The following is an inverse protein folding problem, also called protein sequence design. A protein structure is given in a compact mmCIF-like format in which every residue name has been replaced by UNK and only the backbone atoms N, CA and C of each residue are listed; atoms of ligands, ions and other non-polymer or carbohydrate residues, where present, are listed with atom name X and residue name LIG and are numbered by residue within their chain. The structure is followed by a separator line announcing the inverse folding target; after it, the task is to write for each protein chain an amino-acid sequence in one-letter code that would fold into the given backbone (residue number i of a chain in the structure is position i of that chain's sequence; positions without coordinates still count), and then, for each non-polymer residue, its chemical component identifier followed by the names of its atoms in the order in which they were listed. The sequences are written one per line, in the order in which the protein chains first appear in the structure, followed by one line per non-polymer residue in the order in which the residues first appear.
data_IF_619145925832
#
_entry.id   IF_619145925832
#
_cell.length_a   1.000
_cell.length_b   1.000
_cell.length_c   1.000
_cell.angle_alpha   90.00
_cell.angle_beta   90.00
_cell.angle_gamma   90.00
#
_symmetry.space_group_name_H-M   'P 1'
#
loop_
_entity.id
_entity.type
_entity.pdbx_description
1 polymer ?
#
# COMPACT_ATOMS: atom_id res chain seq x y z
N UNK A 1 4.73 -24.23 -10.19
CA UNK A 1 4.53 -24.13 -11.16
C UNK A 1 3.03 -24.12 -11.72
N UNK A 2 1.92 -22.59 -12.10
CA UNK A 2 0.74 -22.92 -12.64
C UNK A 2 -0.02 -23.75 -13.21
N UNK A 3 0.43 -24.78 -13.85
CA UNK A 3 0.49 -25.38 -14.39
C UNK A 3 -0.01 -26.73 -13.41
N UNK A 4 0.03 -26.94 -12.27
CA UNK A 4 -0.22 -28.00 -11.40
C UNK A 4 -1.42 -27.62 -10.42
N UNK A 5 -2.01 -26.60 -10.80
CA UNK A 5 -3.04 -26.68 -10.00
C UNK A 5 -4.78 -26.31 -10.80
N UNK A 6 -4.45 -25.63 -12.21
CA UNK A 6 -5.42 -25.93 -13.27
C UNK A 6 -4.92 -26.79 -14.01
N UNK A 7 -5.60 -27.85 -14.38
CA UNK A 7 -5.47 -28.78 -15.20
C UNK A 7 -6.25 -28.59 -16.36
N UNK A 8 -6.17 -29.61 -17.59
CA UNK A 8 -6.86 -29.41 -19.02
C UNK A 8 -8.63 -29.96 -18.64
N UNK A 9 -8.36 -31.25 -17.30
CA UNK A 9 -10.19 -31.37 -16.85
C UNK A 9 -10.42 -30.52 -16.04
N UNK A 10 -9.70 -29.09 -15.42
CA UNK A 10 -10.16 -28.55 -14.38
C UNK A 10 -11.75 -27.80 -14.72
N UNK A 11 -12.81 -27.83 -13.81
CA UNK A 11 -13.96 -27.12 -14.18
C UNK A 11 -14.45 -26.01 -13.39
N UNK A 12 -15.72 -25.06 -13.48
CA UNK A 12 -15.47 -24.32 -12.77
C UNK A 12 -16.22 -24.81 -11.16
N UNK A 13 -16.54 -25.98 -10.90
CA UNK A 13 -16.91 -26.19 -9.79
C UNK A 13 -15.64 -26.65 -8.50
N UNK A 14 -14.63 -26.56 -9.38
CA UNK A 14 -13.27 -26.92 -8.72
C UNK A 14 -12.64 -25.74 -7.78
N UNK A 15 -13.51 -24.34 -8.26
CA UNK A 15 -12.45 -23.26 -8.31
C UNK A 15 -12.63 -22.62 -6.50
N UNK A 16 -13.43 -22.94 -6.20
CA UNK A 16 -13.32 -22.97 -4.69
C UNK A 16 -12.07 -23.30 -4.33
N UNK A 17 -12.03 -25.04 -4.19
CA UNK A 17 -10.71 -25.66 -3.63
C UNK A 17 -9.70 -24.96 -4.59
N UNK A 18 -9.56 -24.80 -5.62
CA UNK A 18 -8.08 -24.35 -6.58
C UNK A 18 -7.63 -22.64 -5.71
N UNK A 19 -8.42 -22.10 -5.43
CA UNK A 19 -8.41 -20.58 -5.17
C UNK A 19 -7.81 -20.45 -3.40
N UNK A 20 -8.62 -21.28 -2.82
CA UNK A 20 -8.05 -22.02 -2.06
C UNK A 20 -6.35 -22.41 -1.70
N UNK A 21 -6.42 -23.31 -2.99
CA UNK A 21 -4.70 -23.73 -2.63
C UNK A 21 -3.72 -23.35 -3.34
N UNK A 22 -4.34 -21.85 -4.38
CA UNK A 22 -3.71 -20.59 -5.27
C UNK A 22 -2.79 -19.96 -3.41
N UNK A 23 -3.67 -19.39 -2.94
CA UNK A 23 -3.97 -18.30 -2.07
C UNK A 23 -3.00 -19.13 -0.90
N UNK A 24 -3.00 -20.56 -0.67
CA UNK A 24 -2.17 -20.95 0.44
C UNK A 24 -0.62 -20.73 0.04
N UNK A 25 -0.66 -21.31 -1.35
CA UNK A 25 0.67 -21.01 -1.89
C UNK A 25 1.68 -19.64 -1.95
N UNK A 26 0.72 -18.64 -2.18
CA UNK A 26 0.77 -17.47 -1.76
C UNK A 26 1.49 -17.13 -1.08
N UNK A 27 0.39 -16.95 0.32
CA UNK A 27 0.92 -16.74 1.89
C UNK A 27 1.89 -17.60 2.07
N UNK A 28 2.31 -18.63 1.70
CA UNK A 28 3.22 -19.69 2.40
C UNK A 28 4.87 -19.00 1.68
N UNK A 29 5.25 -18.02 0.35
CA UNK A 29 5.77 -17.35 0.11
C UNK A 29 6.12 -15.80 1.04
N UNK A 30 4.99 -15.54 1.83
CA UNK A 30 5.18 -13.98 2.08
C UNK A 30 6.13 -14.33 3.50
N UNK A 31 6.73 -15.23 4.29
CA UNK A 31 6.81 -16.04 5.34
C UNK A 31 6.02 -15.33 6.71
N UNK A 32 6.81 -15.27 7.68
CA UNK A 32 5.70 -15.45 9.30
C UNK A 32 6.27 -13.67 9.45
N UNK A 33 4.70 -12.88 9.63
CA UNK A 33 4.81 -11.76 10.33
C UNK A 33 4.81 -11.59 12.00
N UNK A 34 5.42 -10.29 12.69
CA UNK A 34 5.18 -10.43 14.20
C UNK A 34 3.85 -11.21 14.38
N UNK A 35 4.17 -11.56 15.62
CA UNK A 35 3.38 -11.88 16.62
C UNK A 35 2.67 -11.53 17.35
N UNK A 36 1.27 -10.35 16.87
CA UNK A 36 -0.05 -9.51 17.39
C UNK A 36 0.12 -8.43 16.51
N UNK A 37 0.64 -8.60 15.72
CA UNK A 37 1.17 -7.07 14.40
C UNK A 37 -0.36 -6.57 14.28
N UNK A 38 -1.21 -7.53 14.01
CA UNK A 38 -3.06 -7.28 12.98
C UNK A 38 -3.44 -6.44 14.49
N UNK A 39 -3.26 -6.48 15.78
CA UNK A 39 -4.28 -6.28 16.92
C UNK A 39 -3.66 -4.88 16.99
N UNK A 40 -2.53 -4.02 16.87
CA UNK A 40 -1.85 -2.67 16.52
C UNK A 40 -2.93 -2.03 16.15
N UNK A 41 -3.22 -0.81 17.00
CA UNK A 41 -3.87 0.28 16.21
C UNK A 41 -3.20 0.74 15.35
N UNK A 42 -3.66 0.95 14.26
CA UNK A 42 -3.57 1.88 12.95
C UNK A 42 -3.18 3.49 13.78
N UNK A 43 -2.36 3.48 13.96
CA UNK A 43 -1.87 4.93 14.26
C UNK A 43 -1.86 5.89 12.82
N UNK A 44 -2.32 7.09 12.88
CA UNK A 44 -1.80 8.22 11.96
C UNK A 44 -2.17 9.57 12.31
N UNK A 45 -1.42 10.53 11.71
CA UNK A 45 -1.71 11.59 11.97
C UNK A 45 -1.24 12.70 10.36
N UNK A 46 -1.91 13.29 10.63
CA UNK A 46 -2.24 14.92 9.55
C UNK A 46 -0.81 15.64 9.62
N UNK A 47 0.44 15.37 8.26
CA UNK A 47 1.35 16.60 8.66
C UNK A 47 0.82 17.73 7.56
N UNK A 48 0.42 17.43 6.33
CA UNK A 48 0.31 18.63 5.54
C UNK A 48 -0.68 18.11 5.03
N UNK A 49 -1.53 19.58 4.57
CA UNK A 49 -2.74 19.80 3.53
C UNK A 49 -1.69 20.80 2.58
N UNK A 50 -2.20 20.69 1.20
CA UNK A 50 -1.91 21.90 0.40
C UNK A 50 -2.46 21.14 -0.61
N UNK A 51 -3.18 22.09 -1.60
CA UNK A 51 -3.83 22.09 -3.26
C UNK A 51 -2.47 21.97 -4.15
N UNK A 52 -3.05 20.87 -5.22
CA UNK A 52 -1.72 20.84 -6.16
C UNK A 52 -2.87 20.49 -7.60
N UNK A 53 -2.71 20.53 -8.80
CA UNK A 53 -3.62 20.73 -9.88
C UNK A 53 -4.76 20.61 -9.70
N UNK A 54 -5.66 21.59 -8.83
CA UNK A 54 -6.57 21.66 -8.54
C UNK A 54 -7.49 20.98 -7.74
N UNK A 55 -6.54 20.15 -7.16
CA UNK A 55 -6.93 18.87 -6.14
C UNK A 55 -6.69 19.38 -4.73
N UNK A 56 -7.42 19.12 -3.60
CA UNK A 56 -6.59 18.97 -1.89
C UNK A 56 -6.34 17.69 -1.99
N UNK A 57 -4.60 17.94 -1.48
CA UNK A 57 -3.79 16.78 -1.16
C UNK A 57 -3.49 16.85 0.48
N UNK A 58 -3.22 16.28 0.96
CA UNK A 58 -2.59 15.12 2.33
C UNK A 58 -1.82 14.63 2.94
N UNK A 59 -1.13 15.43 2.96
CA UNK A 59 0.34 14.08 3.51
C UNK A 59 -0.23 13.93 4.89
N UNK A 60 0.16 12.52 5.22
CA UNK A 60 -0.46 11.82 6.55
C UNK A 60 1.43 10.77 6.43
N UNK A 61 1.75 10.84 8.27
CA UNK A 61 2.23 9.83 8.15
C UNK A 61 1.49 8.20 9.32
N UNK A 62 2.08 7.14 9.03
CA UNK A 62 1.03 6.06 9.78
C UNK A 62 1.93 5.05 10.58
N UNK A 63 1.95 4.65 11.10
CA UNK A 63 2.87 3.70 12.39
C UNK A 63 2.24 2.28 11.21
N UNK A 64 2.99 1.45 10.80
CA UNK A 64 3.57 0.18 10.27
C UNK A 64 4.02 -1.17 10.97
N UNK A 65 4.66 -1.03 11.43
CA UNK A 65 4.92 -2.18 13.09
C UNK A 65 6.41 -1.64 13.77
N UNK A 66 6.24 -2.22 14.76
CA UNK A 66 6.91 -1.89 16.03
C UNK A 66 7.33 0.06 16.23
N UNK A 67 8.14 0.34 15.85
CA UNK A 67 8.39 1.76 15.86
C UNK A 67 9.01 2.56 14.22
N UNK A 68 8.51 1.49 13.66
CA UNK A 68 8.92 1.86 11.53
C UNK A 68 7.10 2.76 11.57
N UNK A 69 7.17 4.01 11.21
CA UNK A 69 6.43 4.66 10.56
C UNK A 69 6.51 5.02 9.07
N UNK A 70 5.65 5.22 8.22
CA UNK A 70 5.54 5.32 6.46
C UNK A 70 4.99 6.67 6.52
N UNK A 71 5.02 7.33 5.49
CA UNK A 71 3.85 8.52 4.33
C UNK A 71 2.91 7.50 3.58
N UNK A 72 1.76 8.57 3.14
CA UNK A 72 1.32 8.40 2.33
C UNK A 72 0.84 9.71 1.81
N UNK A 73 0.17 9.89 0.54
CA UNK A 73 -0.46 11.06 0.28
C UNK A 73 -2.38 10.65 -0.18
N UNK A 74 -2.79 11.21 0.74
CA UNK A 74 -4.15 11.21 -0.08
C UNK A 74 -4.84 13.04 -0.77
N UNK A 75 -5.56 12.21 -1.65
CA UNK A 75 -5.91 12.97 -2.77
C UNK A 75 -7.61 12.91 -2.70
N UNK A 76 -7.91 14.19 -2.94
CA UNK A 76 -9.33 14.18 -2.45
C UNK A 76 -10.37 14.74 -3.91
N UNK A 77 -11.35 13.68 -4.35
CA UNK A 77 -11.69 14.22 -5.27
C UNK A 77 -12.06 15.57 -5.48
N UNK A 78 -13.00 16.39 -6.59
CA UNK A 78 -13.13 17.70 -6.43
C UNK A 78 -14.19 18.06 -5.49
N UNK A 79 -14.28 19.27 -5.21
CA UNK A 79 -15.59 19.41 -4.24
C UNK A 79 -15.75 19.24 -2.45
N UNK A 80 -13.99 17.92 -2.27
CA UNK A 80 -13.60 17.61 -1.15
C UNK A 80 -14.00 15.73 -1.01
N UNK A 81 -13.97 15.71 -0.26
CA UNK A 81 -14.36 14.34 0.76
C UNK A 81 -15.70 14.34 1.31
N UNK A 82 -16.77 14.75 0.99
CA UNK A 82 -18.17 15.54 1.31
C UNK A 82 -18.96 14.59 1.65
N UNK A 83 -20.23 14.14 2.43
CA UNK A 83 -21.06 13.39 2.27
C UNK A 83 -22.28 12.95 1.49
N UNK A 84 -22.31 11.89 0.81
CA UNK A 84 -21.64 10.48 1.51
C UNK A 84 -19.91 10.56 0.96
N UNK A 85 -19.52 10.02 2.01
CA UNK A 85 -18.36 9.31 1.68
C UNK A 85 -18.08 8.66 0.36
N UNK A 86 -17.12 8.94 0.01
CA UNK A 86 -16.76 9.09 -1.61
C UNK A 86 -15.60 7.37 -1.68
N UNK A 87 -16.23 6.96 -2.86
CA UNK A 87 -15.34 5.54 -2.93
C UNK A 87 -13.90 5.75 -2.78
N UNK A 88 -12.63 5.17 -2.37
CA UNK A 88 -11.65 4.90 -2.42
C UNK A 88 -10.72 3.72 -2.85
N UNK A 89 -9.66 4.76 -3.25
CA UNK A 89 -8.49 3.74 -4.06
C UNK A 89 -7.27 3.56 -3.57
N UNK A 90 -6.61 2.82 -3.05
CA UNK A 90 -5.51 2.37 -2.78
C UNK A 90 -4.26 2.25 -4.25
N UNK A 91 -3.46 3.78 -4.37
CA UNK A 91 -2.73 3.62 -5.46
C UNK A 91 -1.40 3.03 -5.32
N UNK A 92 -1.17 2.02 -5.62
CA UNK A 92 0.70 1.37 -5.64
C UNK A 92 1.37 1.77 -6.65
N UNK A 93 2.64 1.90 -6.13
CA UNK A 93 3.53 2.61 -6.71
C UNK A 93 4.66 1.26 -7.01
N UNK A 94 4.84 1.60 -8.41
CA UNK A 94 6.12 0.90 -9.03
C UNK A 94 7.53 1.19 -8.16
N UNK A 95 8.76 0.65 -9.32
CA UNK A 95 9.94 0.43 -8.72
C UNK A 95 10.57 1.83 -8.90
N UNK A 96 10.21 2.33 -8.66
CA UNK A 96 11.00 3.80 -8.52
C UNK A 96 11.23 4.58 -7.32
N UNK A 97 12.78 3.57 -6.84
CA UNK A 97 12.72 3.74 -5.15
C UNK A 97 12.74 5.14 -4.74
N UNK A 98 13.19 6.07 -5.39
CA UNK A 98 13.46 7.38 -5.20
C UNK A 98 12.26 8.29 -4.97
N UNK A 99 11.03 7.82 -6.13
CA UNK A 99 10.17 8.52 -6.06
C UNK A 99 8.81 7.70 -5.09
N UNK A 100 8.92 6.21 -4.72
CA UNK A 100 7.81 5.81 -4.24
C UNK A 100 6.86 6.37 -4.12
N UNK A 101 5.67 6.63 -3.05
CA UNK A 101 4.53 7.24 -3.57
C UNK A 101 4.24 8.55 -4.48
N UNK A 102 4.96 9.06 -4.05
CA UNK A 102 4.85 10.48 -5.86
C UNK A 102 5.15 9.82 -7.04
N UNK A 103 5.34 8.52 -7.19
CA UNK A 103 5.44 8.23 -8.87
C UNK A 103 4.19 7.97 -9.27
N UNK A 104 3.15 7.67 -9.06
CA UNK A 104 1.56 7.22 -9.52
C UNK A 104 0.93 8.54 -8.91
N UNK A 105 1.31 9.66 -8.44
CA UNK A 105 0.42 10.89 -8.83
C UNK A 105 1.14 12.41 -9.17
N UNK A 106 1.80 12.04 -9.75
CA UNK A 106 2.91 13.14 -10.44
C UNK A 106 1.86 13.41 -11.95
N UNK A 107 1.40 14.96 -11.91
CA UNK A 107 0.82 15.22 -13.09
C UNK A 107 1.77 15.54 -14.27
N UNK A 108 3.25 15.91 -14.09
CA UNK A 108 4.17 15.72 -14.90
C UNK A 108 4.76 14.42 -15.66
N UNK A 109 3.88 13.18 -14.64
CA UNK A 109 4.30 12.09 -15.27
C UNK A 109 2.38 11.51 -15.73
N UNK A 110 2.10 12.03 -16.68
CA UNK A 110 0.23 11.64 -17.29
C UNK A 110 0.39 10.01 -17.27
N UNK A 111 1.32 9.42 -17.47
CA UNK A 111 1.32 7.74 -17.92
C UNK A 111 1.43 6.89 -16.82
N UNK A 112 1.94 7.75 -15.35
CA UNK A 112 2.05 7.12 -14.59
C UNK A 112 0.89 7.45 -13.17
N UNK A 113 0.67 9.24 -13.63
CA UNK A 113 -0.72 9.58 -12.46
C UNK A 113 -2.08 9.10 -12.38
N UNK A 114 -1.98 7.97 -12.51
CA UNK A 114 -3.44 7.38 -12.24
C UNK A 114 -3.80 7.84 -10.70
N UNK A 115 -3.35 8.03 -9.68
CA UNK A 115 -3.71 8.41 -8.48
C UNK A 115 -4.54 10.01 -8.81
N UNK A 116 -4.04 10.29 -9.19
CA UNK A 116 -4.49 12.16 -9.97
C UNK A 116 -5.67 12.18 -10.58
N UNK A 117 -5.55 11.28 -11.50
CA UNK A 117 -6.56 10.88 -12.56
C UNK A 117 -7.96 10.65 -11.85
N UNK A 118 -7.60 9.81 -11.00
CA UNK A 118 -8.49 8.78 -10.72
C UNK A 118 -9.24 9.86 -9.30
N UNK A 119 -8.51 10.58 -8.85
CA UNK A 119 -9.20 11.80 -7.51
C UNK A 119 -10.15 12.40 -8.53
N UNK A 120 -9.47 13.35 -10.19
CA UNK A 120 -10.55 13.74 -10.63
C UNK A 120 -11.69 12.92 -11.20
N UNK A 121 -12.07 11.87 -11.13
CA UNK A 121 -12.90 10.49 -11.91
C UNK A 121 -13.67 10.81 -10.27
N UNK A 122 -13.43 11.24 -8.81
CA UNK A 122 -14.33 11.06 -7.43
C UNK A 122 -14.08 10.20 -6.59
N UNK A 123 -12.44 9.50 -6.61
CA UNK A 123 -12.28 8.89 -6.00
C UNK A 123 -11.40 9.34 -4.68
N UNK A 124 -11.44 9.02 -3.41
CA UNK A 124 -10.66 9.60 -2.51
C UNK A 124 -9.33 8.46 -2.90
N UNK A 125 -7.88 8.82 -3.40
CA UNK A 125 -6.64 8.10 -3.63
C UNK A 125 -6.25 8.16 -2.64
N UNK A 126 -5.53 6.98 -2.06
CA UNK A 126 -3.84 7.25 -1.04
C UNK A 126 -3.25 6.37 -1.81
N UNK A 127 -2.05 7.07 -1.81
CA UNK A 127 -0.69 6.64 -1.82
C UNK A 127 0.10 6.36 -0.76
N UNK A 128 0.81 5.53 -0.82
CA UNK A 128 2.06 5.19 0.74
C UNK A 128 3.08 4.87 0.12
N UNK A 129 4.31 4.59 0.26
CA UNK A 129 5.63 4.71 0.58
C UNK A 129 5.36 2.91 1.12
N UNK A 130 6.07 2.30 0.60
CA UNK A 130 6.62 0.82 0.93
C UNK A 130 8.12 0.89 1.40
N UNK A 131 7.74 -0.30 2.12
CA UNK A 131 9.25 -0.67 2.89
C UNK A 131 10.53 -0.69 1.61
N UNK A 132 11.52 0.31 2.10
CA UNK A 132 12.78 0.66 1.08
C UNK A 132 12.74 1.59 -0.17
N UNK A 133 11.39 2.37 -0.11
CA UNK A 133 10.79 3.20 -1.37
C UNK A 133 10.61 4.51 -0.68
N UNK A 134 10.70 5.58 -1.06
CA UNK A 134 10.19 7.12 -1.00
C UNK A 134 11.04 7.46 1.00
N UNK A 135 10.22 7.89 1.46
CA UNK A 135 10.37 8.80 2.00
C UNK A 135 10.96 7.16 3.57
N UNK A 136 10.64 6.01 3.43
CA UNK A 136 11.12 4.64 4.14
C UNK A 136 12.76 4.85 4.06
N UNK A 137 13.17 5.21 2.51
CA UNK A 137 14.17 5.32 2.08
C UNK A 137 15.04 5.90 3.05
N UNK A 138 16.01 6.07 3.80
CA UNK A 138 16.81 6.91 4.71
C UNK A 138 18.20 7.11 3.85
N UNK A 139 18.90 8.64 4.14
CA UNK A 139 20.33 8.43 3.62
C UNK A 139 21.18 7.38 4.19
N UNK A 140 20.94 6.38 4.18
CA UNK A 140 21.41 4.64 4.81
C UNK A 140 21.49 4.18 2.96
N UNK A 141 22.28 3.27 2.63
CA UNK A 141 22.38 1.88 1.15
C UNK A 141 21.16 1.13 1.64
N UNK A 142 19.80 1.36 0.78
CA UNK A 142 18.92 0.05 0.25
C UNK A 142 19.50 -1.22 1.10
N UNK A 143 20.54 -1.89 0.73
CA UNK A 143 21.06 -3.07 1.39
C UNK A 143 21.28 -3.35 2.73
N UNK A 144 21.38 -2.06 3.58
CA UNK A 144 21.47 -1.88 5.09
C UNK A 144 20.17 -1.78 6.08
N UNK A 145 19.24 -1.29 4.98
CA UNK A 145 18.32 -1.44 5.78
C UNK A 145 17.29 -2.86 5.28
N UNK A 146 17.81 -3.85 4.20
CA UNK A 146 17.16 -5.05 4.04
C UNK A 146 18.00 -5.48 4.92
N UNK A 147 19.09 -5.49 5.53
CA UNK A 147 20.06 -6.60 6.41
C UNK A 147 19.76 -6.25 7.17
N UNK A 148 19.41 -4.97 7.95
CA UNK A 148 18.59 -4.60 9.37
C UNK A 148 17.17 -5.29 9.88
N UNK A 149 16.24 -5.22 8.69
CA UNK A 149 15.22 -5.83 8.39
C UNK A 149 15.07 -7.30 8.78
N UNK A 150 15.69 -8.19 8.14
CA UNK A 150 16.25 -9.38 7.99
C UNK A 150 17.13 -10.32 9.72
N UNK A 151 17.51 -8.83 9.98
CA UNK A 151 18.21 -9.28 11.46
C UNK A 151 16.91 -9.08 12.87
N UNK A 152 15.79 -8.29 12.71
CA UNK A 152 14.57 -8.19 13.18
C UNK A 152 13.84 -9.27 12.99
N UNK A 153 13.69 -9.80 11.84
CA UNK A 153 12.36 -10.82 10.83
C UNK A 153 12.71 -11.57 10.24
N UNK A 154 13.79 -12.45 10.95
CA UNK A 154 14.48 -12.93 10.14
C UNK A 154 13.62 -14.43 8.84
N UNK A 155 12.81 -15.07 9.81
CA UNK A 155 11.09 -15.70 8.97
C UNK A 155 10.25 -14.87 7.96
N UNK A 156 10.75 -13.24 7.92
CA UNK A 156 9.27 -12.49 7.84
C UNK A 156 10.04 -12.51 5.83
N UNK A 157 9.38 -11.94 5.05
CA UNK A 157 9.74 -11.95 3.29
C UNK A 157 9.77 -10.13 2.98
N UNK A 158 10.89 -9.54 1.88
CA UNK A 158 10.25 -8.41 2.05
C UNK A 158 9.11 -7.95 1.04
N UNK A 159 8.34 -9.22 0.31
CA UNK A 159 7.07 -9.15 -0.03
C UNK A 159 5.94 -9.23 0.74
N UNK A 160 6.25 -10.22 1.99
CA UNK A 160 5.11 -9.92 3.15
C UNK A 160 5.12 -8.71 3.98
N UNK A 161 6.37 -8.34 4.01
CA UNK A 161 5.98 -6.61 4.56
C UNK A 161 5.79 -5.99 3.51
N UNK A 162 5.93 -5.87 2.51
CA UNK A 162 5.62 -4.70 1.35
C UNK A 162 3.89 -4.94 1.47
N UNK A 163 3.34 -6.47 1.73
CA UNK A 163 1.82 -6.61 1.70
C UNK A 163 1.28 -5.86 2.48
N UNK A 164 2.17 -5.93 4.00
CA UNK A 164 1.38 -5.65 5.58
C UNK A 164 1.81 -4.00 5.04
N UNK A 165 2.51 -3.60 4.57
CA UNK A 165 2.42 -1.93 4.22
C UNK A 165 1.42 -1.39 3.79
N UNK A 166 0.47 -2.65 2.52
CA UNK A 166 -0.56 -2.17 2.17
C UNK A 166 -1.90 -2.08 2.66
N UNK A 167 -1.88 -3.61 3.65
CA UNK A 167 -2.82 -3.76 4.61
C UNK A 167 -2.86 -2.61 6.02
N UNK A 168 -2.21 -2.18 6.59
CA UNK A 168 -1.81 -1.14 7.47
C UNK A 168 -2.23 0.31 6.23
N UNK A 169 -1.94 0.30 4.96
CA UNK A 169 -2.69 1.67 4.34
C UNK A 169 -4.41 1.44 3.98
N UNK A 170 -4.72 0.28 4.25
CA UNK A 170 -6.28 0.13 4.21
C UNK A 170 -6.81 0.43 5.65
N UNK A 171 -6.18 -0.18 6.47
CA UNK A 171 -6.43 -0.09 8.03
C UNK A 171 -6.56 1.42 8.55
N UNK A 172 -5.83 2.44 7.61
CA UNK A 172 -5.58 4.21 7.54
C UNK A 172 -6.89 4.49 6.61
N UNK A 173 -7.15 3.82 5.96
CA UNK A 173 -7.77 4.83 4.38
C UNK A 173 -9.55 4.60 5.35
N UNK A 174 -9.85 3.41 5.89
CA UNK A 174 -10.80 2.82 6.32
C UNK A 174 -11.50 3.76 7.56
N UNK A 175 -10.44 4.41 8.22
CA UNK A 175 -10.41 5.38 9.34
C UNK A 175 -10.34 7.09 9.10
N UNK A 176 -10.01 7.35 7.75
CA UNK A 176 -10.53 8.80 7.36
C UNK A 176 -11.92 9.04 7.33
N UNK A 177 -12.53 9.85 7.94
CA UNK A 177 -13.76 11.04 7.48
C UNK A 177 -14.49 10.66 6.56
N UNK A 178 -13.88 10.77 5.03
CA UNK A 178 -14.19 11.11 3.83
C UNK A 178 -14.23 9.76 2.63
N UNK A 179 -14.17 8.21 3.60
CA UNK A 179 -14.10 7.14 3.27
C UNK A 179 -15.13 6.45 3.61
#
# INVERSE_FOLDING_TARGET
MIGDVILPSTTADDWPRIREEILGRILASMGTEPEGIGDAEARFEELERFERDGLTHIRLRYHVVDDAWTEAIVILPEGGGKSPPAPAVLTIHGTDYQRGKLGVIDPERPRRNYGGELARRGYVTLSADQFGFGTTYHDRPQREHVDAFFEAYPDWSLDGRRLWDHKRALDVLEKLPYV
#
